data_IF_180287465705
#
_entry.id   IF_180287465705
#
_cell.length_a   1.000
_cell.length_b   1.000
_cell.length_c   1.000
_cell.angle_alpha   90.00
_cell.angle_beta   90.00
_cell.angle_gamma   90.00
#
_symmetry.space_group_name_H-M   'P 1'
#
loop_
_entity.id
_entity.type
_entity.pdbx_description
1 polymer ?
#
# COMPACT_ATOMS: atom_id res chain seq x y z
N UNK A 1 16.02 -6.45 -11.56
CA UNK A 1 16.13 -7.05 -9.95
C UNK A 1 14.88 -6.43 -9.12
N UNK A 2 14.33 -7.41 -8.65
CA UNK A 2 13.15 -7.00 -7.49
C UNK A 2 14.11 -6.24 -6.33
N UNK A 3 13.01 -5.03 -5.78
CA UNK A 3 12.91 -4.30 -5.02
C UNK A 3 13.22 -4.88 -3.38
N UNK A 4 14.63 -4.51 -2.77
CA UNK A 4 14.33 -5.52 -1.39
C UNK A 4 13.91 -4.44 0.06
N UNK A 5 13.08 -4.73 0.42
CA UNK A 5 12.24 -4.06 1.77
C UNK A 5 12.61 -4.58 2.82
N UNK A 6 12.71 -4.30 4.21
CA UNK A 6 12.84 -4.93 5.24
C UNK A 6 11.53 -4.08 5.45
N UNK A 7 10.91 -4.98 6.02
CA UNK A 7 9.41 -5.29 7.03
C UNK A 7 9.09 -4.98 8.39
N UNK A 8 8.59 -3.51 9.04
CA UNK A 8 8.64 -3.58 10.17
C UNK A 8 7.55 -5.09 10.94
N UNK A 9 7.84 -5.06 11.87
CA UNK A 9 7.23 -6.43 12.78
C UNK A 9 5.64 -6.19 12.87
N UNK A 10 5.06 -4.99 12.55
CA UNK A 10 3.79 -4.75 12.69
C UNK A 10 2.87 -5.34 11.12
N UNK A 11 3.44 -5.62 10.53
CA UNK A 11 3.09 -6.15 9.50
C UNK A 11 3.07 -8.05 9.66
N UNK A 12 1.49 -8.38 8.99
CA UNK A 12 1.21 -9.88 9.35
C UNK A 12 1.50 -10.69 8.86
N UNK A 13 2.88 -11.17 8.82
CA UNK A 13 4.14 -12.53 8.35
C UNK A 13 2.58 -13.14 7.43
N UNK A 14 2.09 -13.72 8.20
CA UNK A 14 0.91 -14.55 6.65
C UNK A 14 0.60 -14.33 5.72
N UNK A 15 0.20 -12.61 5.77
CA UNK A 15 -0.71 -12.22 4.58
C UNK A 15 0.67 -11.97 3.81
N UNK A 16 1.57 -11.22 4.40
CA UNK A 16 3.03 -10.77 3.59
C UNK A 16 3.26 -12.05 2.55
N UNK A 17 3.12 -13.30 3.40
CA UNK A 17 3.91 -14.54 2.96
C UNK A 17 2.77 -14.87 1.41
N UNK A 18 1.44 -14.54 1.89
CA UNK A 18 0.22 -15.53 0.96
C UNK A 18 0.24 -14.47 -0.50
N UNK A 19 0.62 -13.32 -0.44
CA UNK A 19 1.01 -12.21 -1.76
C UNK A 19 2.24 -12.26 -1.92
N UNK A 20 3.35 -12.43 -2.02
CA UNK A 20 4.07 -12.63 -2.27
C UNK A 20 4.68 -13.49 -3.46
N UNK A 21 3.90 -14.18 -4.45
CA UNK A 21 3.91 -15.16 -5.10
C UNK A 21 3.40 -13.89 -6.46
N UNK A 22 2.29 -12.73 -6.11
CA UNK A 22 1.91 -12.03 -6.75
C UNK A 22 2.16 -10.74 -6.99
N UNK A 23 3.76 -10.34 -6.30
CA UNK A 23 4.32 -8.99 -6.53
C UNK A 23 5.96 -9.13 -6.86
N UNK A 24 6.10 -9.97 -7.68
CA UNK A 24 7.51 -10.43 -8.04
C UNK A 24 8.56 -9.68 -8.01
N UNK A 25 7.89 -8.29 -8.53
CA UNK A 25 8.77 -6.62 -8.52
C UNK A 25 9.48 -6.55 -7.14
N UNK A 26 9.09 -6.81 -6.01
CA UNK A 26 9.28 -6.62 -4.56
C UNK A 26 9.54 -7.90 -3.54
N UNK A 27 10.48 -7.74 -2.61
CA UNK A 27 11.00 -8.63 -1.96
C UNK A 27 10.45 -7.73 -0.23
N UNK A 28 9.64 -8.36 0.25
CA UNK A 28 9.48 -7.86 1.38
C UNK A 28 10.03 -8.89 2.58
N UNK A 29 10.96 -8.53 3.51
CA UNK A 29 11.41 -9.24 4.50
C UNK A 29 11.20 -8.51 5.72
N UNK A 30 10.69 -9.37 6.76
CA UNK A 30 10.40 -8.94 8.12
C UNK A 30 11.71 -9.00 8.80
N UNK A 31 11.83 -7.44 9.28
CA UNK A 31 13.51 -7.21 10.20
C UNK A 31 13.67 -8.90 10.90
N UNK A 32 13.21 -8.92 11.68
CA UNK A 32 13.44 -10.45 12.45
C UNK A 32 13.78 -11.77 11.48
N UNK A 33 13.31 -12.13 10.05
CA UNK A 33 14.16 -12.21 9.41
C UNK A 33 15.23 -12.28 9.21
N UNK A 34 15.80 -10.91 8.85
CA UNK A 34 17.32 -10.30 8.96
C UNK A 34 17.94 -10.58 9.88
N UNK A 35 17.37 -10.16 11.17
CA UNK A 35 18.28 -10.82 12.07
C UNK A 35 17.49 -10.38 13.50
N UNK A 36 17.44 -11.29 14.44
CA UNK A 36 16.65 -11.09 15.50
C UNK A 36 16.69 -10.05 16.65
N UNK A 37 18.27 -9.64 16.35
CA UNK A 37 18.21 -8.51 17.36
C UNK A 37 17.45 -7.07 16.68
N UNK A 38 17.66 -6.95 15.68
CA UNK A 38 16.39 -5.64 15.00
C UNK A 38 15.21 -5.09 15.55
N UNK A 39 14.34 -6.65 15.89
CA UNK A 39 13.06 -5.87 16.29
C UNK A 39 13.39 -5.33 17.73
N UNK A 40 14.12 -5.02 18.72
CA UNK A 40 14.72 -4.89 19.74
C UNK A 40 15.30 -3.22 19.55
N UNK A 41 15.47 -2.90 18.47
CA UNK A 41 16.31 -1.51 17.95
C UNK A 41 15.44 -0.18 17.52
N UNK A 42 15.77 0.89 18.26
CA UNK A 42 15.17 1.77 17.55
C UNK A 42 15.46 2.20 16.17
N UNK A 43 14.22 2.47 16.22
CA UNK A 43 13.78 2.59 14.24
C UNK A 43 15.20 3.40 13.31
N UNK A 44 16.06 4.13 14.15
CA UNK A 44 16.84 4.99 13.90
C UNK A 44 18.70 3.69 13.62
N UNK A 45 18.36 2.66 14.41
CA UNK A 45 19.33 2.06 14.39
C UNK A 45 19.23 0.99 13.39
N UNK A 46 17.73 0.33 13.26
CA UNK A 46 17.16 -0.42 12.00
C UNK A 46 17.73 0.27 10.82
N UNK A 47 17.51 1.27 10.43
CA UNK A 47 18.40 2.12 8.87
C UNK A 47 19.55 2.12 8.99
N UNK A 48 20.41 2.23 9.78
CA UNK A 48 21.60 2.38 9.91
C UNK A 48 22.25 0.76 9.76
N UNK A 49 21.79 -0.33 10.54
CA UNK A 49 21.75 -1.56 10.22
C UNK A 49 21.98 -2.35 9.05
N UNK A 50 20.73 -2.08 8.12
CA UNK A 50 20.14 -2.07 6.71
C UNK A 50 21.45 -1.74 6.15
N UNK A 51 21.79 -0.34 6.40
CA UNK A 51 22.91 0.30 5.68
C UNK A 51 24.30 -0.46 5.21
N UNK A 52 24.82 -0.61 6.89
CA UNK A 52 25.70 -1.94 6.82
C UNK A 52 25.92 -3.07 6.38
N UNK A 53 24.84 -3.51 5.90
CA UNK A 53 23.93 -5.08 5.64
C UNK A 53 25.06 -5.66 4.69
N UNK A 54 25.11 -6.83 4.58
CA UNK A 54 26.15 -7.47 3.45
C UNK A 54 25.11 -7.30 1.80
N UNK A 55 23.85 -7.69 2.30
CA UNK A 55 23.30 -7.26 1.01
C UNK A 55 22.80 -5.80 0.75
N UNK A 56 22.63 -5.31 -0.41
CA UNK A 56 21.78 -3.93 -0.19
C UNK A 56 20.22 -3.31 -0.26
N UNK A 57 19.61 -2.90 0.66
CA UNK A 57 18.21 -2.83 1.00
C UNK A 57 17.66 -1.54 0.50
N UNK A 58 16.65 -1.73 -0.50
CA UNK A 58 16.14 -0.70 -0.73
C UNK A 58 15.88 0.51 0.25
N UNK A 59 15.03 -0.21 1.05
CA UNK A 59 14.67 0.74 2.52
C UNK A 59 13.72 -0.27 3.65
N UNK A 60 13.28 0.49 4.30
CA UNK A 60 12.41 0.04 5.62
C UNK A 60 10.65 0.77 5.15
N UNK A 61 10.19 -0.32 5.12
CA UNK A 61 8.95 -0.52 5.24
C UNK A 61 7.98 -0.65 6.76
N UNK A 62 7.22 0.63 7.44
CA UNK A 62 6.78 0.87 9.16
C UNK A 62 5.55 1.25 8.91
N UNK A 63 4.55 0.85 10.12
CA UNK A 63 3.35 1.53 10.58
C UNK A 63 3.85 2.50 11.50
N UNK A 64 4.90 2.62 11.85
CA UNK A 64 4.96 4.15 12.65
C UNK A 64 5.54 5.61 11.88
N UNK A 65 4.06 5.83 11.85
CA UNK A 65 4.16 7.69 12.15
C UNK A 65 4.92 8.22 12.29
N UNK A 66 5.27 7.99 13.82
CA UNK A 66 5.97 8.52 15.07
C UNK A 66 7.27 9.24 14.08
N UNK A 67 7.75 8.33 13.39
CA UNK A 67 9.29 8.51 12.70
C UNK A 67 9.56 9.85 12.00
N UNK A 68 8.34 10.42 11.38
CA UNK A 68 8.27 11.81 10.71
C UNK A 68 8.48 12.62 11.61
N UNK A 69 8.78 12.77 12.91
CA UNK A 69 8.48 13.69 13.89
C UNK A 69 9.58 13.63 15.08
N UNK A 70 10.64 12.75 14.42
CA UNK A 70 11.70 12.17 15.06
C UNK A 70 13.05 12.97 14.41
N UNK A 71 13.28 13.83 14.65
CA UNK A 71 14.70 14.67 14.00
C UNK A 71 15.98 13.67 13.91
N UNK A 72 15.99 12.59 14.98
CA UNK A 72 16.99 11.75 14.66
C UNK A 72 17.16 10.84 13.13
N UNK A 73 15.85 10.21 13.19
CA UNK A 73 15.66 9.21 12.24
C UNK A 73 15.72 10.09 10.76
N UNK A 74 14.79 11.23 10.90
CA UNK A 74 14.86 11.87 9.69
C UNK A 74 16.45 12.26 8.74
N UNK A 75 16.74 12.59 10.03
CA UNK A 75 18.57 12.83 10.11
C UNK A 75 19.13 11.61 9.41
N UNK A 76 18.93 10.36 10.11
CA UNK A 76 20.02 9.13 9.28
C UNK A 76 19.49 8.56 7.45
N UNK A 77 17.72 8.73 7.65
CA UNK A 77 17.51 8.27 6.12
C UNK A 77 18.47 9.89 5.25
N UNK A 78 18.15 11.15 5.57
CA UNK A 78 18.89 11.77 4.31
C UNK A 78 20.52 11.59 4.57
N UNK A 79 20.76 10.97 5.58
CA UNK A 79 22.78 10.84 5.63
C UNK A 79 22.63 9.41 4.84
N UNK A 80 21.67 8.64 5.00
CA UNK A 80 22.59 7.29 4.16
C UNK A 80 21.54 7.38 2.89
N UNK A 81 20.48 7.90 2.54
CA UNK A 81 19.93 8.14 1.12
C UNK A 81 19.55 6.89 1.58
N UNK A 82 18.66 6.53 2.58
CA UNK A 82 18.10 5.57 3.26
C UNK A 82 16.46 5.79 2.32
N UNK A 83 15.33 4.89 1.99
CA UNK A 83 13.82 4.73 1.77
C UNK A 83 13.50 4.61 2.82
N UNK A 84 12.28 5.15 3.37
CA UNK A 84 11.24 4.75 4.35
C UNK A 84 9.73 4.90 3.78
N UNK A 85 9.31 3.90 4.04
CA UNK A 85 7.84 3.61 3.05
C UNK A 85 7.24 3.89 4.59
N UNK A 86 5.79 4.82 4.78
CA UNK A 86 5.44 4.48 6.07
C UNK A 86 3.79 4.48 5.74
N UNK A 87 2.88 3.19 6.09
CA UNK A 87 1.75 2.97 5.77
C UNK A 87 1.00 3.84 6.92
N UNK A 88 0.83 5.66 6.39
CA UNK A 88 0.40 6.42 7.82
C UNK A 88 -1.45 6.43 7.85
N UNK A 89 -1.71 5.96 7.29
CA UNK A 89 -3.32 6.03 7.75
C UNK A 89 -3.86 4.65 7.99
N UNK A 90 -2.99 4.12 8.24
CA UNK A 90 -3.77 2.46 8.85
C UNK A 90 -3.27 2.66 10.41
N UNK A 91 -3.24 3.23 11.02
CA UNK A 91 -2.41 3.92 12.80
C UNK A 91 -2.11 1.94 12.79
N UNK A 92 -2.58 1.32 13.74
CA UNK A 92 -2.04 0.39 14.33
C UNK A 92 -3.01 -1.11 13.84
N UNK A 93 -4.03 -0.87 12.95
CA UNK A 93 -4.37 -1.75 11.72
C UNK A 93 -3.65 -2.47 11.06
N UNK A 94 -2.56 -3.69 11.36
CA UNK A 94 -1.97 -4.12 10.61
C UNK A 94 -2.04 -5.04 8.91
N UNK A 95 -3.79 -4.61 9.09
CA UNK A 95 -4.40 -5.26 7.36
C UNK A 95 -4.42 -4.33 6.81
N UNK A 96 -5.22 -3.37 7.33
CA UNK A 96 -4.76 -1.75 6.46
C UNK A 96 -3.66 -1.37 6.09
N UNK A 97 -2.66 -1.35 6.90
CA UNK A 97 -1.26 -0.90 6.39
C UNK A 97 -0.46 -2.23 5.53
N UNK A 98 -1.17 -2.97 5.26
CA UNK A 98 -0.67 -4.51 4.24
C UNK A 98 -1.21 -3.97 3.11
N UNK A 99 -2.92 -3.63 3.23
CA UNK A 99 -3.24 -3.67 1.72
C UNK A 99 -3.09 -2.51 1.43
N UNK A 100 -2.71 -1.15 1.89
CA UNK A 100 -2.15 0.51 1.64
C UNK A 100 -0.88 -0.10 1.11
N UNK A 101 -0.04 -1.09 1.69
CA UNK A 101 1.46 -0.86 0.56
C UNK A 101 1.29 -1.41 -0.22
N UNK A 102 0.61 -2.81 -0.48
CA UNK A 102 0.07 -3.22 -1.58
C UNK A 102 -0.21 -2.77 -2.61
N UNK A 103 -1.23 -1.56 -2.37
CA UNK A 103 -2.23 -0.79 -3.26
C UNK A 103 -0.84 0.52 -4.09
N UNK A 104 0.01 0.42 -3.45
CA UNK A 104 1.64 1.22 -4.32
C UNK A 104 2.66 0.39 -4.13
N UNK A 105 3.13 -0.53 -3.75
CA UNK A 105 3.86 -1.44 -4.12
C UNK A 105 5.19 -1.64 -5.52
N UNK A 106 4.30 -1.72 -6.23
CA UNK A 106 4.60 -1.57 -8.13
C UNK A 106 5.34 -0.06 -8.33
N UNK A 107 4.57 0.96 -7.83
CA UNK A 107 4.85 2.74 -8.02
C UNK A 107 6.17 2.47 -6.87
N UNK A 108 6.33 2.07 -5.93
CA UNK A 108 7.35 2.55 -4.84
C UNK A 108 8.83 1.65 -5.73
N UNK A 109 8.48 0.71 -5.99
CA UNK A 109 9.64 -0.30 -6.38
C UNK A 109 9.86 0.32 -7.53
N UNK A 110 9.51 0.76 -8.35
CA UNK A 110 9.85 1.67 -9.80
C UNK A 110 10.58 2.85 -9.48
N UNK A 111 10.58 3.56 -8.31
CA UNK A 111 10.75 5.00 -8.23
C UNK A 111 11.56 4.97 -7.16
N UNK A 112 12.74 4.15 -6.32
CA UNK A 112 12.83 3.92 -5.36
C UNK A 112 14.42 3.63 -5.86
N UNK A 113 15.41 4.63 -5.21
CA UNK A 113 16.27 5.07 -5.48
C UNK A 113 17.52 5.24 -4.30
N UNK A 114 18.40 4.87 -4.57
CA UNK A 114 19.41 4.45 -2.84
C UNK A 114 20.76 5.73 -3.69
N UNK A 115 20.23 6.29 -4.55
CA UNK A 115 21.46 8.17 -4.52
C UNK A 115 20.68 9.38 -3.68
N UNK A 116 19.63 9.05 -3.72
CA UNK A 116 18.91 10.25 -2.65
C UNK A 116 17.78 9.57 -1.35
N UNK A 117 17.59 10.24 -0.81
CA UNK A 117 16.67 10.02 0.22
C UNK A 117 15.50 9.93 0.00
N UNK A 118 14.56 9.13 0.24
CA UNK A 118 12.89 9.05 -0.12
C UNK A 118 12.00 8.58 0.87
N UNK A 119 10.96 9.40 1.12
CA UNK A 119 10.00 9.31 2.29
C UNK A 119 8.63 9.34 1.56
N UNK A 120 8.15 7.84 1.92
CA UNK A 120 6.43 7.44 1.15
C UNK A 120 6.15 7.59 1.94
N UNK A 121 4.61 8.67 1.82
CA UNK A 121 3.50 8.53 2.66
C UNK A 121 2.51 7.15 2.04
N UNK A 122 2.35 6.83 2.74
CA UNK A 122 0.97 5.86 2.42
C UNK A 122 -0.09 6.34 2.83
N UNK A 123 -1.65 6.60 2.31
CA UNK A 123 -3.13 7.35 2.91
C UNK A 123 -3.62 6.74 2.24
N UNK A 124 -4.82 6.49 2.68
CA UNK A 124 -6.04 5.76 2.62
C UNK A 124 -7.09 6.71 2.62
N UNK A 125 -7.24 7.16 1.36
CA UNK A 125 -8.74 7.77 0.70
C UNK A 125 -9.67 7.11 1.23
N UNK A 126 -10.15 7.42 1.99
CA UNK A 126 -11.71 6.93 2.73
C UNK A 126 -12.44 7.28 2.25
N UNK A 127 -12.99 7.39 0.62
CA UNK A 127 -14.08 8.16 0.33
C UNK A 127 -15.58 7.65 0.22
N UNK A 128 -16.49 8.10 0.42
CA UNK A 128 -17.92 7.39 1.05
C UNK A 128 -18.38 7.05 -0.09
N UNK A 129 -19.63 5.95 0.13
CA UNK A 129 -20.21 5.24 -0.99
C UNK A 129 -20.90 6.65 -1.73
N UNK A 130 -20.14 6.17 -3.05
CA UNK A 130 -21.27 7.62 -3.94
C UNK A 130 -23.10 6.94 -4.44
N UNK A 131 -24.05 7.51 -4.43
CA UNK A 131 -25.34 6.89 -4.95
C UNK A 131 -25.30 6.67 -6.33
N UNK A 132 -25.39 5.39 -6.48
CA UNK A 132 -25.32 4.52 -8.43
C UNK A 132 -26.00 5.82 -9.13
N UNK A 133 -26.80 6.62 -9.12
CA UNK A 133 -27.78 7.71 -9.95
C UNK A 133 -26.19 8.71 -10.34
N UNK A 134 -25.45 8.40 -9.46
CA UNK A 134 -23.94 9.89 -9.96
C UNK A 134 -23.48 9.27 -11.00
N UNK A 135 -23.49 7.87 -11.38
CA UNK A 135 -22.93 7.35 -11.81
C UNK A 135 -23.45 7.21 -13.50
N UNK A 136 -24.91 6.49 -13.30
CA UNK A 136 -25.75 6.98 -14.12
C UNK A 136 -25.89 8.26 -15.03
N UNK A 137 -25.71 9.10 -14.12
CA UNK A 137 -25.70 10.75 -14.56
C UNK A 137 -24.67 10.91 -15.51
N UNK A 138 -23.55 10.07 -14.98
CA UNK A 138 -21.98 10.40 -15.71
C UNK A 138 -21.71 9.55 -17.15
N UNK A 139 -22.93 8.34 -17.18
CA UNK A 139 -22.92 7.37 -18.78
C UNK A 139 -23.86 8.17 -19.46
N UNK A 140 -25.04 9.19 -19.14
CA UNK A 140 -25.83 9.41 -19.52
C UNK A 140 -25.11 11.12 -20.23
N UNK A 141 -24.72 11.67 -19.64
CA UNK A 141 -23.21 12.36 -20.03
C UNK A 141 -22.56 12.27 -21.05
N UNK A 142 -22.11 11.01 -21.03
CA UNK A 142 -20.80 10.08 -22.04
C UNK A 142 -21.84 9.81 -23.39
N UNK A 143 -22.61 9.38 -23.69
CA UNK A 143 -23.88 9.27 -24.71
C UNK A 143 -24.95 10.54 -24.88
N UNK A 144 -24.46 11.68 -24.80
CA UNK A 144 -25.13 12.55 -25.11
C UNK A 144 -26.75 12.24 -24.76
N UNK A 145 -27.06 11.59 -23.91
CA UNK A 145 -28.79 11.09 -23.39
C UNK A 145 -29.22 12.22 -22.15
N UNK A 146 -30.24 12.28 -21.61
CA UNK A 146 -31.08 12.28 -20.32
C UNK A 146 -31.17 10.95 -19.34
N UNK A 147 -30.74 11.45 -18.50
CA UNK A 147 -30.15 10.27 -17.05
C UNK A 147 -31.95 9.58 -17.01
N UNK A 148 -32.68 10.02 -17.24
CA UNK A 148 -33.90 8.91 -17.24
C UNK A 148 -34.67 8.26 -18.52
N UNK A 149 -33.79 8.59 -19.24
CA UNK A 149 -33.43 7.81 -20.54
C UNK A 149 -32.87 6.38 -20.25
N UNK A 150 -31.70 6.79 -20.05
CA UNK A 150 -31.06 5.68 -19.58
C UNK A 150 -31.02 4.85 -18.39
N UNK A 151 -31.84 5.16 -17.41
CA UNK A 151 -32.67 4.54 -16.48
C UNK A 151 -33.58 3.39 -17.05
N UNK A 152 -34.13 4.69 -17.85
CA UNK A 152 -35.29 3.65 -18.72
C UNK A 152 -34.93 2.54 -19.45
N UNK A 153 -33.95 2.61 -20.01
CA UNK A 153 -33.31 1.86 -21.25
C UNK A 153 -33.11 0.45 -20.53
N UNK A 154 -32.19 1.07 -19.36
CA UNK A 154 -31.16 0.32 -18.99
C UNK A 154 -31.63 -0.69 -17.42
N UNK A 155 -32.90 -0.16 -17.18
CA UNK A 155 -32.91 -0.85 -15.65
C UNK A 155 -33.79 -2.28 -15.86
N UNK A 156 -33.58 -3.23 -15.68
CA UNK A 156 -34.50 -4.61 -15.30
C UNK A 156 -35.54 -4.57 -15.33
N UNK A 157 -36.40 -4.97 -15.80
CA UNK A 157 -38.06 -5.62 -15.77
C UNK A 157 -38.24 -6.26 -14.38
N UNK A 158 -39.54 -6.42 -14.00
CA UNK A 158 -39.31 -7.28 -12.72
C UNK A 158 -39.50 -9.13 -12.73
N UNK A 159 -39.64 -9.34 -14.44
CA UNK A 159 -39.13 -10.42 -14.75
C UNK A 159 -37.87 -10.92 -14.73
N UNK A 160 -36.86 -9.83 -15.30
CA UNK A 160 -35.70 -10.16 -14.77
C UNK A 160 -34.88 -10.52 -13.83
N UNK A 161 -35.58 -9.38 -12.65
CA UNK A 161 -35.10 -9.41 -11.57
C UNK A 161 -35.37 -10.45 -10.51
N UNK A 162 -36.33 -11.17 -11.12
CA UNK A 162 -36.81 -12.67 -10.51
C UNK A 162 -35.93 -13.67 -10.91
N UNK A 163 -35.19 -13.54 -12.19
CA UNK A 163 -35.02 -14.71 -12.67
C UNK A 163 -33.51 -14.40 -12.05
N UNK A 164 -32.91 -15.59 -11.61
CA UNK A 164 -31.65 -16.10 -11.16
C UNK A 164 -30.96 -16.36 -12.57
N UNK A 165 -30.00 -16.04 -12.80
CA UNK A 165 -29.07 -15.63 -13.88
C UNK A 165 -28.26 -17.11 -13.58
N UNK A 166 -28.21 -17.88 -12.78
CA UNK A 166 -27.27 -19.01 -12.53
C UNK A 166 -28.36 -20.71 -12.17
N UNK A 167 -29.65 -20.41 -12.94
CA UNK A 167 -31.10 -20.80 -12.97
C UNK A 167 -31.19 -21.20 -14.09
N UNK A 168 -31.19 -22.24 -14.87
CA UNK A 168 -31.18 -23.21 -15.96
C UNK A 168 -32.37 -22.36 -16.96
#
# INVERSE_FOLDING_TARGET
MAALFALDQNFPQPLVQAVAPFIPEVELVPIRNIDVRLSDMDDWEILLALHHHAQDWDGLVTTDSSMLNQARELAVVRQLNATLVIAHDAGHDPIKATGLLLAHLDYIAARTSRSEPQIWRLTANNRPGHEPWEFLERVARHQHLDVDTVWRESRLSAAELRANPLGD
#
